data_IF_350009116666
#
_entry.id   IF_350009116666
#
_cell.length_a   1.000
_cell.length_b   1.000
_cell.length_c   1.000
_cell.angle_alpha   90.00
_cell.angle_beta   90.00
_cell.angle_gamma   90.00
#
_symmetry.space_group_name_H-M   'P 1'
#
loop_
_entity.id
_entity.type
_entity.pdbx_description
1 polymer ?
#
# COMPACT_ATOMS: atom_id res chain seq x y z
N UNK A 1 46.48 14.79 42.43
CA UNK A 1 45.54 15.86 43.11
C UNK A 1 45.45 16.85 42.53
N UNK A 2 44.64 17.17 41.35
CA UNK A 2 42.99 16.82 41.40
C UNK A 2 42.76 17.71 39.97
N UNK A 3 42.86 17.07 38.97
CA UNK A 3 42.31 17.39 37.69
C UNK A 3 41.00 17.41 37.25
N UNK A 4 40.06 18.48 38.12
CA UNK A 4 38.92 18.02 37.56
C UNK A 4 37.48 19.10 38.13
N UNK A 5 38.41 20.14 37.75
CA UNK A 5 37.44 21.39 37.88
C UNK A 5 37.23 22.40 37.15
N UNK A 6 38.01 22.34 35.74
CA UNK A 6 38.39 23.47 34.84
C UNK A 6 36.74 23.00 33.53
N UNK A 7 36.59 22.11 33.60
CA UNK A 7 35.42 21.87 32.39
C UNK A 7 33.60 21.85 32.78
N UNK A 8 33.49 22.40 33.45
CA UNK A 8 32.00 22.83 33.56
C UNK A 8 31.31 24.57 33.40
N UNK A 9 32.23 24.84 33.26
CA UNK A 9 31.91 26.59 32.88
C UNK A 9 31.65 27.07 31.05
N UNK A 10 31.97 26.50 30.39
CA UNK A 10 31.80 27.23 29.14
C UNK A 10 31.31 26.09 27.79
N UNK A 11 30.29 25.22 28.45
CA UNK A 11 29.46 24.36 27.72
C UNK A 11 27.51 24.79 27.43
N UNK A 12 27.18 25.66 28.09
CA UNK A 12 26.00 26.50 28.15
C UNK A 12 25.83 27.57 27.29
N UNK A 13 27.17 28.17 26.67
CA UNK A 13 27.22 29.42 25.54
C UNK A 13 27.29 28.78 23.85
N UNK A 14 27.39 27.76 23.73
CA UNK A 14 27.36 27.01 22.27
C UNK A 14 26.82 26.55 22.36
N UNK A 15 25.81 25.77 23.10
CA UNK A 15 24.73 24.99 22.79
C UNK A 15 23.58 26.04 22.07
N UNK A 16 23.42 26.99 22.39
CA UNK A 16 22.24 28.42 22.13
C UNK A 16 22.35 28.06 20.20
N UNK A 17 23.32 29.10 20.02
CA UNK A 17 23.82 29.43 18.71
C UNK A 17 23.78 27.60 17.89
N UNK A 18 24.17 26.43 18.21
CA UNK A 18 24.12 25.15 17.24
C UNK A 18 22.29 25.12 17.25
N UNK A 19 21.94 25.23 18.47
CA UNK A 19 20.58 24.70 18.07
C UNK A 19 19.66 25.78 17.27
N UNK A 20 19.69 27.04 17.30
CA UNK A 20 19.22 28.00 16.73
C UNK A 20 19.81 27.79 15.55
N UNK A 21 20.75 27.52 14.84
CA UNK A 21 21.33 27.71 13.54
C UNK A 21 20.58 26.17 13.28
N UNK A 22 20.69 25.07 13.73
CA UNK A 22 20.08 24.12 13.04
C UNK A 22 18.66 24.07 12.93
N UNK A 23 17.62 25.11 13.70
CA UNK A 23 16.25 25.07 13.90
C UNK A 23 16.11 26.31 12.54
N UNK A 24 16.45 27.12 12.07
CA UNK A 24 16.88 27.84 11.09
C UNK A 24 17.41 26.75 9.72
N UNK A 25 17.90 26.27 9.58
CA UNK A 25 18.30 25.02 9.00
C UNK A 25 17.05 24.02 8.77
N UNK A 26 16.44 23.64 9.70
CA UNK A 26 15.58 22.73 9.03
C UNK A 26 13.87 23.48 9.39
N UNK A 27 13.84 24.92 9.10
CA UNK A 27 13.21 25.63 8.86
C UNK A 27 12.85 26.04 7.63
N UNK A 28 14.61 26.34 6.73
CA UNK A 28 14.67 26.45 5.13
C UNK A 28 14.66 24.97 4.52
N UNK A 29 15.18 23.56 5.11
CA UNK A 29 14.70 22.39 4.71
C UNK A 29 13.89 21.62 4.52
N UNK A 30 12.77 22.35 5.28
CA UNK A 30 11.43 21.91 5.98
C UNK A 30 10.23 22.36 5.26
N UNK A 31 10.21 22.93 4.68
CA UNK A 31 9.11 23.98 3.65
C UNK A 31 8.83 23.70 2.44
N UNK A 32 10.22 23.26 1.67
CA UNK A 32 9.35 22.58 0.58
C UNK A 32 9.33 20.99 0.60
N UNK A 33 7.74 21.11 0.86
CA UNK A 33 7.13 19.43 0.03
C UNK A 33 7.34 19.96 -1.16
N UNK A 34 8.62 19.30 -1.72
CA UNK A 34 8.59 19.05 -3.24
C UNK A 34 8.16 18.03 -3.39
N UNK A 35 7.29 17.93 -3.60
CA UNK A 35 6.30 16.63 -4.48
C UNK A 35 6.99 15.71 -5.52
N UNK A 36 8.34 16.27 -5.93
CA UNK A 36 9.24 15.29 -6.48
C UNK A 36 9.61 14.87 -5.76
N UNK A 37 10.21 14.95 -4.70
CA UNK A 37 11.24 13.83 -3.86
C UNK A 37 10.28 12.85 -3.13
N UNK A 38 8.72 13.47 -2.66
CA UNK A 38 7.67 11.74 -2.15
C UNK A 38 7.29 11.34 -3.50
N UNK A 39 7.06 11.51 -4.87
CA UNK A 39 7.14 11.18 -5.98
C UNK A 39 8.39 9.71 -6.35
N UNK A 40 9.54 10.17 -6.19
CA UNK A 40 10.91 9.68 -6.50
C UNK A 40 10.88 8.12 -5.36
N UNK A 41 10.48 8.62 -3.92
CA UNK A 41 10.46 7.92 -3.10
C UNK A 41 9.21 6.35 -3.20
N UNK A 42 8.31 7.14 -3.49
CA UNK A 42 7.13 6.19 -4.01
C UNK A 42 7.00 5.48 -5.29
N UNK A 43 7.67 5.60 -5.81
CA UNK A 43 8.29 4.62 -6.93
C UNK A 43 9.53 3.79 -6.50
N UNK A 44 9.96 4.24 -6.01
CA UNK A 44 11.24 3.21 -5.08
C UNK A 44 10.61 2.34 -4.32
N UNK A 45 9.21 2.71 -3.69
CA UNK A 45 8.23 1.55 -2.75
C UNK A 45 7.52 0.95 -3.74
N UNK A 46 7.16 1.14 -4.96
CA UNK A 46 6.12 0.67 -5.57
C UNK A 46 7.11 -0.39 -6.67
N UNK A 47 8.31 0.01 -6.70
CA UNK A 47 9.33 -0.87 -7.88
C UNK A 47 8.86 -2.54 -7.38
N UNK A 48 8.96 -2.80 -6.14
CA UNK A 48 8.92 -3.92 -5.60
C UNK A 48 7.72 -4.58 -5.94
N UNK A 49 6.75 -3.95 -6.12
CA UNK A 49 5.28 -5.06 -6.25
C UNK A 49 5.07 -4.86 -7.97
N UNK A 50 6.54 -4.32 -8.58
CA UNK A 50 6.32 -4.56 -10.16
C UNK A 50 6.76 -5.84 -11.14
N UNK A 51 5.91 -6.13 -11.54
CA UNK A 51 5.65 -7.82 -12.16
C UNK A 51 4.73 -8.59 -12.38
N UNK A 52 4.69 -9.31 -12.18
CA UNK A 52 3.11 -10.92 -12.31
C UNK A 52 4.01 -11.70 -11.10
N UNK A 53 2.57 -11.68 -10.63
CA UNK A 53 1.91 -12.39 -9.19
C UNK A 53 0.90 -13.28 -9.60
N UNK A 54 1.43 -14.94 -9.45
CA UNK A 54 0.16 -15.71 -9.19
C UNK A 54 -0.48 -16.00 -7.80
N UNK A 55 -1.88 -16.18 -7.76
CA UNK A 55 -2.31 -16.27 -6.49
C UNK A 55 -1.99 -18.28 -6.07
N UNK A 56 -1.15 -18.43 -4.76
CA UNK A 56 -1.04 -19.56 -4.63
C UNK A 56 -1.93 -20.31 -3.57
N UNK A 57 -1.81 -19.43 -2.80
CA UNK A 57 -2.91 -19.70 -1.69
C UNK A 57 -3.85 -18.63 -0.85
N UNK A 58 -5.00 -18.82 0.15
CA UNK A 58 -5.78 -18.25 0.45
C UNK A 58 -6.76 -18.91 2.13
N UNK A 59 -6.39 -17.86 3.26
CA UNK A 59 -6.89 -18.01 4.11
C UNK A 59 -8.15 -16.76 4.80
N UNK A 60 -9.01 -17.46 5.19
CA UNK A 60 -10.43 -16.97 5.48
C UNK A 60 -11.67 -16.03 4.26
N UNK A 61 -10.75 -16.73 3.27
CA UNK A 61 -11.59 -15.90 1.70
C UNK A 61 -12.85 -16.16 1.74
N UNK A 62 -13.65 -17.58 2.01
CA UNK A 62 -14.71 -17.68 1.94
C UNK A 62 -15.57 -16.99 2.99
N UNK A 63 -15.02 -16.95 4.27
CA UNK A 63 -15.76 -16.30 5.13
C UNK A 63 -15.98 -14.78 4.73
N UNK A 64 -14.82 -13.74 4.07
CA UNK A 64 -15.29 -12.69 3.59
C UNK A 64 -16.12 -12.46 2.68
N UNK A 65 -16.17 -13.34 1.39
CA UNK A 65 -17.03 -13.56 0.40
C UNK A 65 -18.26 -14.07 1.03
N UNK A 66 -18.50 -14.62 1.76
CA UNK A 66 -19.89 -14.91 2.41
C UNK A 66 -20.18 -13.45 3.05
N UNK A 67 -19.82 -13.31 3.87
CA UNK A 67 -19.81 -11.57 4.44
C UNK A 67 -20.42 -10.11 3.50
N UNK A 68 -19.47 -10.21 2.23
CA UNK A 68 -19.63 -9.53 0.77
C UNK A 68 -21.10 -9.62 0.19
N UNK A 69 -21.55 -11.01 0.53
CA UNK A 69 -22.66 -11.41 -0.08
C UNK A 69 -22.85 -12.64 -1.69
N UNK A 70 -21.27 -12.26 -2.05
CA UNK A 70 -20.87 -13.25 -2.88
C UNK A 70 -21.27 -14.90 -2.98
N UNK A 71 -21.94 -14.96 -4.23
CA UNK A 71 -22.66 -16.52 -4.39
C UNK A 71 -21.84 -17.63 -4.06
N UNK A 72 -22.12 -18.54 -3.69
CA UNK A 72 -21.69 -19.67 -2.79
C UNK A 72 -21.06 -20.54 -4.18
N UNK A 73 -21.47 -20.76 -5.76
CA UNK A 73 -20.58 -21.53 -5.96
C UNK A 73 -19.05 -20.66 -6.45
N UNK A 74 -19.36 -18.98 -6.89
CA UNK A 74 -18.04 -18.36 -6.79
C UNK A 74 -17.18 -18.58 -5.48
N UNK A 75 -17.94 -18.97 -4.46
CA UNK A 75 -16.84 -19.04 -3.36
C UNK A 75 -16.79 -20.51 -3.42
N UNK A 76 -17.18 -21.46 -3.62
CA UNK A 76 -16.65 -22.53 -3.62
C UNK A 76 -15.35 -22.84 -4.62
N UNK A 77 -15.08 -22.52 -5.50
CA UNK A 77 -14.19 -22.01 -7.36
C UNK A 77 -12.94 -21.81 -6.06
N UNK A 78 -13.46 -20.67 -5.56
CA UNK A 78 -12.54 -19.97 -4.94
C UNK A 78 -11.58 -20.83 -3.66
N UNK A 79 -12.62 -21.37 -3.02
CA UNK A 79 -11.84 -22.17 -2.16
C UNK A 79 -11.63 -23.51 -2.66
N UNK A 80 -11.70 -24.01 -3.63
CA UNK A 80 -11.40 -25.09 -4.56
C UNK A 80 -10.07 -24.30 -5.20
N UNK A 81 -9.19 -23.51 -5.44
CA UNK A 81 -8.40 -23.01 -6.05
C UNK A 81 -8.61 -23.24 -7.66
N UNK A 82 -9.39 -22.92 -7.96
CA UNK A 82 -9.88 -23.21 -9.42
C UNK A 82 -10.14 -21.75 -10.08
N UNK A 83 -10.32 -20.80 -9.06
CA UNK A 83 -10.08 -18.86 -9.35
C UNK A 83 -8.58 -19.00 -8.77
N UNK A 84 -7.30 -18.86 -9.61
CA UNK A 84 -6.35 -18.32 -9.30
C UNK A 84 -6.07 -16.94 -9.95
N UNK A 85 -6.20 -15.92 -9.78
CA UNK A 85 -6.31 -14.36 -9.95
C UNK A 85 -4.60 -14.44 -10.03
N UNK A 86 -4.21 -13.89 -11.29
CA UNK A 86 -2.84 -13.35 -11.73
C UNK A 86 -2.46 -12.16 -12.05
N UNK A 87 -1.95 -11.36 -10.90
CA UNK A 87 -1.65 -9.71 -10.82
C UNK A 87 -0.56 -9.39 -11.13
N UNK A 88 -0.87 -8.61 -12.56
CA UNK A 88 0.53 -8.33 -12.93
C UNK A 88 0.24 -6.49 -12.94
N UNK A 89 1.34 -6.27 -12.30
CA UNK A 89 1.53 -4.64 -11.84
C UNK A 89 2.71 -4.21 -12.94
N UNK A 90 2.39 -2.77 -13.26
CA UNK A 90 3.36 -2.25 -14.24
C UNK A 90 3.44 -0.33 -14.16
N UNK A 91 4.48 0.08 -14.48
CA UNK A 91 4.44 1.53 -14.30
C UNK A 91 4.82 2.22 -15.60
N UNK A 92 3.86 3.34 -15.70
CA UNK A 92 4.28 3.70 -16.88
C UNK A 92 4.30 5.52 -16.46
N UNK A 93 5.86 6.23 -16.39
CA UNK A 93 6.45 7.23 -15.85
C UNK A 93 5.37 7.39 -14.51
N UNK A 94 4.47 8.32 -14.26
CA UNK A 94 4.07 8.45 -12.98
C UNK A 94 2.05 7.68 -12.82
N UNK A 95 2.17 6.49 -12.82
CA UNK A 95 0.45 6.18 -13.72
C UNK A 95 1.24 4.73 -13.38
N UNK A 96 0.49 3.89 -12.88
CA UNK A 96 0.40 2.68 -11.85
C UNK A 96 -0.65 1.40 -12.86
N UNK A 97 -0.11 0.41 -13.19
CA UNK A 97 -1.13 -0.21 -13.42
C UNK A 97 -1.38 -1.79 -12.76
N UNK A 98 -2.60 -2.04 -12.24
CA UNK A 98 -2.82 -3.76 -11.86
C UNK A 98 -3.73 -4.19 -12.89
N UNK A 99 -2.98 -5.10 -13.66
CA UNK A 99 -3.95 -5.91 -14.63
C UNK A 99 -3.79 -7.55 -13.50
N UNK A 100 -5.48 -7.68 -13.58
CA UNK A 100 -6.19 -9.04 -12.87
C UNK A 100 -6.63 -10.07 -13.92
N UNK A 101 -6.22 -11.33 -14.09
CA UNK A 101 -6.47 -12.46 -15.18
C UNK A 101 -6.85 -13.34 -14.25
N UNK A 102 -8.15 -13.92 -14.65
CA UNK A 102 -8.79 -15.19 -14.09
C UNK A 102 -9.19 -15.96 -14.78
N UNK A 103 -8.16 -17.09 -15.36
CA UNK A 103 -8.88 -17.88 -16.33
C UNK A 103 -9.19 -16.93 -18.06
N UNK A 104 -10.19 -16.75 -18.37
CA UNK A 104 -10.35 -16.21 -19.63
C UNK A 104 -10.80 -14.52 -19.36
N UNK A 105 -10.88 -14.14 -18.10
CA UNK A 105 -11.04 -12.59 -17.96
C UNK A 105 -10.46 -12.30 -17.32
N UNK A 106 -10.07 -10.54 -17.93
CA UNK A 106 -8.58 -10.10 -17.42
C UNK A 106 -9.36 -8.20 -17.32
N UNK A 107 -9.02 -7.92 -16.15
CA UNK A 107 -9.93 -6.35 -15.70
C UNK A 107 -8.23 -5.80 -15.48
N UNK A 108 -7.90 -4.86 -16.01
CA UNK A 108 -6.88 -3.88 -15.79
C UNK A 108 -7.52 -2.09 -15.41
N UNK A 109 -6.62 -1.94 -14.03
CA UNK A 109 -7.18 -1.05 -13.76
C UNK A 109 -5.69 -0.37 -13.95
N UNK A 110 -5.51 1.28 -14.17
CA UNK A 110 -5.26 2.72 -13.77
C UNK A 110 -4.99 3.52 -12.72
N UNK A 111 -4.10 3.51 -11.86
CA UNK A 111 -4.39 4.91 -10.97
C UNK A 111 -2.80 5.43 -10.70
N UNK A 112 -3.06 6.35 -9.92
CA UNK A 112 -2.04 7.57 -9.17
C UNK A 112 -2.10 7.41 -8.05
N UNK A 113 -1.03 7.21 -7.03
CA UNK A 113 -0.99 7.24 -5.80
C UNK A 113 -1.70 8.19 -5.29
N UNK A 114 -2.36 8.27 -4.27
CA UNK A 114 -3.09 9.57 -3.85
C UNK A 114 -4.07 10.12 -4.25
N UNK A 115 -4.45 9.77 -5.52
CA UNK A 115 -5.56 9.81 -6.37
C UNK A 115 -6.48 9.53 -6.25
N UNK A 116 -7.97 9.94 -5.95
CA UNK A 116 -9.14 9.02 -5.41
C UNK A 116 -9.80 8.91 -6.74
N UNK A 117 -10.20 7.85 -7.51
CA UNK A 117 -11.33 7.90 -8.68
C UNK A 117 -12.32 6.66 -8.34
N UNK A 118 -13.55 7.00 -9.54
CA UNK A 118 -14.54 6.49 -9.34
C UNK A 118 -14.01 5.13 -9.87
N UNK A 119 -14.45 4.04 -9.15
CA UNK A 119 -14.51 2.58 -10.21
C UNK A 119 -15.83 1.99 -9.47
N UNK A 120 -15.73 0.32 -10.32
CA UNK A 120 -17.13 -0.21 -10.55
C UNK A 120 -16.65 -1.43 -9.37
N UNK A 121 -17.52 -1.82 -8.38
CA UNK A 121 -16.92 -3.13 -7.90
C UNK A 121 -17.90 -4.13 -8.52
N UNK A 122 -17.25 -5.42 -8.14
CA UNK A 122 -17.71 -6.64 -9.19
C UNK A 122 -19.16 -6.84 -9.54
N UNK A 123 -19.64 -6.26 -7.86
CA UNK A 123 -20.88 -6.12 -8.04
C UNK A 123 -21.78 -5.11 -8.17
N UNK A 124 -21.58 -4.63 -9.15
CA UNK A 124 -22.08 -3.08 -10.26
C UNK A 124 -22.02 -1.87 -9.17
N UNK A 125 -21.87 -1.95 -8.13
CA UNK A 125 -21.94 -0.17 -7.17
C UNK A 125 -20.18 0.27 -7.42
N UNK A 126 -21.02 1.65 -7.73
CA UNK A 126 -20.15 3.06 -7.68
C UNK A 126 -19.13 2.97 -6.89
N UNK A 127 -18.24 2.47 -6.75
CA UNK A 127 -17.14 2.75 -5.13
C UNK A 127 -16.38 4.21 -5.34
N UNK A 128 -15.55 4.15 -4.72
CA UNK A 128 -14.48 5.44 -4.96
C UNK A 128 -13.35 4.64 -4.45
N UNK A 129 -12.36 4.79 -4.73
CA UNK A 129 -11.32 3.79 -4.72
C UNK A 129 -9.83 4.88 -4.75
N UNK A 130 -9.25 4.70 -3.70
CA UNK A 130 -7.64 5.29 -3.30
C UNK A 130 -6.77 4.09 -3.02
N UNK A 131 -5.39 4.83 -4.02
CA UNK A 131 -4.39 3.62 -4.09
C UNK A 131 -3.07 4.71 -2.92
N UNK A 132 -2.91 4.09 -1.79
CA UNK A 132 -1.63 4.86 -0.82
C UNK A 132 -0.54 4.05 -0.61
N UNK A 133 0.72 4.47 -0.50
CA UNK A 133 1.63 3.73 0.13
C UNK A 133 1.78 4.14 1.42
N UNK A 134 1.36 3.51 2.37
CA UNK A 134 1.58 3.72 4.22
C UNK A 134 2.61 2.28 4.55
N UNK A 135 4.09 2.93 4.52
CA UNK A 135 5.42 2.56 4.92
C UNK A 135 5.93 1.67 3.59
N UNK A 136 5.90 0.29 3.75
CA UNK A 136 6.48 -0.46 2.63
C UNK A 136 5.10 -1.74 2.21
N UNK A 137 3.86 -0.89 2.56
CA UNK A 137 2.41 -1.29 2.42
C UNK A 137 1.98 -1.00 1.38
N UNK A 138 1.21 -1.66 0.01
CA UNK A 138 0.20 -0.87 -0.78
C UNK A 138 -0.82 -1.03 -0.16
N UNK A 139 -1.75 0.08 -0.21
CA UNK A 139 -2.88 0.12 0.61
C UNK A 139 -3.76 0.87 -0.63
N UNK A 140 -5.16 -0.13 -0.79
CA UNK A 140 -6.10 0.30 -1.60
C UNK A 140 -7.31 0.63 -0.56
N UNK A 141 -7.88 1.43 -0.84
CA UNK A 141 -9.22 1.95 -0.02
C UNK A 141 -10.48 2.22 -0.96
N UNK A 142 -11.24 1.30 -0.85
CA UNK A 142 -12.64 1.22 -1.47
C UNK A 142 -13.69 1.61 -0.69
N UNK A 143 -14.37 2.98 -0.77
CA UNK A 143 -15.73 3.02 -0.09
C UNK A 143 -16.78 3.49 -1.16
N UNK A 144 -18.13 2.94 -0.63
CA UNK A 144 -19.19 3.17 -1.32
C UNK A 144 -20.51 3.57 0.06
N UNK A 145 -20.93 4.52 -0.01
CA UNK A 145 -22.03 4.98 1.00
C UNK A 145 -20.91 4.89 2.36
N UNK A 146 -21.63 4.22 3.49
CA UNK A 146 -21.20 3.59 4.43
C UNK A 146 -20.55 2.67 4.58
N UNK A 147 -20.05 1.56 3.55
CA UNK A 147 -18.99 0.59 3.50
C UNK A 147 -17.87 1.40 3.37
N UNK A 148 -16.91 0.63 4.27
CA UNK A 148 -15.40 0.87 3.33
C UNK A 148 -14.41 -0.64 3.46
N UNK A 149 -14.07 -0.95 2.40
CA UNK A 149 -13.08 -1.87 2.44
C UNK A 149 -11.82 -1.84 2.09
N UNK A 150 -10.62 -2.24 3.22
CA UNK A 150 -9.13 -2.28 2.76
C UNK A 150 -8.29 -3.07 2.06
N UNK A 151 -8.00 -3.25 1.40
CA UNK A 151 -6.73 -4.14 0.77
C UNK A 151 -5.45 -3.42 0.72
N UNK A 152 -4.70 -4.06 1.53
CA UNK A 152 -3.46 -3.99 2.08
C UNK A 152 -2.52 -5.32 1.02
N UNK A 153 -1.81 -4.28 0.74
CA UNK A 153 -0.18 -5.38 0.13
C UNK A 153 0.66 -5.41 0.39
N UNK A 154 2.04 -6.20 0.69
CA UNK A 154 2.92 -5.92 0.97
C UNK A 154 3.80 -7.31 0.46
N UNK A 155 4.91 -6.64 -0.19
CA UNK A 155 5.68 -7.84 -0.98
C UNK A 155 7.10 -8.24 0.16
N UNK A 156 7.43 -9.14 -0.12
CA UNK A 156 8.73 -9.77 0.90
C UNK A 156 9.29 -10.90 0.02
N UNK A 157 10.33 -10.23 -1.04
CA UNK A 157 10.99 -11.11 -1.66
C UNK A 157 10.26 -11.10 -2.61
N UNK A 158 9.66 -12.52 -3.05
CA UNK A 158 8.94 -13.18 -3.72
C UNK A 158 7.76 -13.86 -3.76
N UNK A 159 7.20 -13.60 -2.22
CA UNK A 159 6.40 -13.60 -2.20
C UNK A 159 5.22 -11.92 -1.94
N UNK A 160 3.58 -11.79 -2.33
CA UNK A 160 2.99 -11.13 -2.00
C UNK A 160 1.93 -11.05 -1.23
N UNK A 161 1.71 -10.95 -0.10
CA UNK A 161 0.43 -10.86 0.77
C UNK A 161 -0.12 -9.64 0.50
N UNK A 162 -1.81 -10.24 0.03
CA UNK A 162 -2.73 -9.24 0.23
C UNK A 162 -3.35 -9.53 0.82
N UNK A 163 -3.76 -8.55 2.27
CA UNK A 163 -4.75 -8.73 3.39
C UNK A 163 -6.17 -8.10 2.71
N UNK A 164 -7.18 -8.73 2.82
CA UNK A 164 -8.49 -7.92 2.20
C UNK A 164 -9.37 -7.52 3.47
N UNK A 165 -9.73 -6.58 3.99
CA UNK A 165 -10.99 -6.07 5.10
C UNK A 165 -11.91 -5.41 4.69
N UNK A 166 -12.99 -5.81 4.89
CA UNK A 166 -14.42 -5.70 4.87
C UNK A 166 -15.43 -6.64 5.40
N UNK A 167 -16.34 -5.66 5.73
CA UNK A 167 -17.63 -6.02 6.67
C UNK A 167 -17.22 -6.73 8.00
N UNK A 168 -16.12 -6.25 8.29
CA UNK A 168 -15.69 -6.41 10.04
C UNK A 168 -14.79 -8.14 9.43
N UNK A 169 -14.68 -7.99 8.42
CA UNK A 169 -13.95 -9.68 8.04
C UNK A 169 -12.74 -9.54 7.54
N UNK A 170 -12.12 -10.33 7.56
CA UNK A 170 -10.85 -9.95 7.58
C UNK A 170 -10.24 -11.11 6.64
N UNK A 171 -9.27 -11.51 5.34
CA UNK A 171 -9.39 -12.42 4.39
C UNK A 171 -8.31 -12.13 3.84
N UNK A 172 -7.05 -13.20 3.56
CA UNK A 172 -5.23 -13.50 3.28
C UNK A 172 -5.41 -13.81 1.77
N UNK A 173 -4.76 -13.51 0.89
CA UNK A 173 -4.46 -14.28 -0.44
C UNK A 173 -2.90 -13.83 -0.60
N UNK A 174 -2.04 -15.13 -0.73
CA UNK A 174 -0.55 -15.83 -0.79
C UNK A 174 -0.59 -15.36 -2.25
N UNK A 175 -0.02 -14.38 -3.10
CA UNK A 175 0.69 -14.64 -4.37
C UNK A 175 2.02 -15.10 -4.31
N UNK A 176 2.86 -15.52 -5.51
CA UNK A 176 3.78 -15.79 -5.62
C UNK A 176 4.88 -15.27 -7.02
N UNK A 177 5.44 -14.27 -7.09
CA UNK A 177 6.25 -14.02 -8.18
C UNK A 177 6.03 -15.09 -9.39
N UNK A 178 6.25 -15.09 -10.51
CA UNK A 178 5.74 -15.45 -12.00
C UNK A 178 6.52 -14.66 -12.98
#
# INVERSE_FOLDING_TARGET
>A
MDHSNFFQNELSAFGGLYTQQRTKLQAILGKHTDHSVTGAQNQLKMSQFIGKWKAVGNENLDELFKACGVDEEMRSKAKEGLIQPIQEINIKGDEYSIKTTVGHLSTEVCFKLGVTFPSSSMDGKKIMVTYNMNGDTLEEVQTYGDYEAVISRKVTGDDLVSTITGQGKTATICYKRI
#
